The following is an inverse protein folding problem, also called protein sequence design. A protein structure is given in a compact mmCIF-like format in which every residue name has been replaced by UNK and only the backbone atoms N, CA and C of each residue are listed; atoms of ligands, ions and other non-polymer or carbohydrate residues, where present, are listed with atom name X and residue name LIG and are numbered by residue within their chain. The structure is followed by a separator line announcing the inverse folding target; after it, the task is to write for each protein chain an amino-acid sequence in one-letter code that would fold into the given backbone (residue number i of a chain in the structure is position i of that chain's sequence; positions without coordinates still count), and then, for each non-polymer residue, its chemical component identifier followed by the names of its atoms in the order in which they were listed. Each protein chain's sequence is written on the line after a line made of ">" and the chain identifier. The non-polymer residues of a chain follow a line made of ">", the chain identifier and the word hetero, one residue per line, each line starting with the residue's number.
data_IF_699728290448
#
_entry.id   IF_699728290448
#
_cell.length_a   1.000
_cell.length_b   1.000
_cell.length_c   1.000
_cell.angle_alpha   90.00
_cell.angle_beta   90.00
_cell.angle_gamma   90.00
#
_symmetry.space_group_name_H-M   'P 1'
#
loop_
_entity.id
_entity.type
_entity.pdbx_description
1 polymer ?
#
# COMPACT_ATOMS: atom_id res chain seq x y z
N UNK A 1 -4.96 -21.76 -40.13
CA UNK A 1 -6.33 -22.15 -39.77
C UNK A 1 -6.74 -21.39 -41.01
N UNK A 2 -8.30 -21.84 -41.32
CA UNK A 2 -8.90 -21.28 -42.30
C UNK A 2 -9.24 -19.75 -41.99
N UNK A 3 -9.38 -18.78 -42.83
CA UNK A 3 -10.18 -17.30 -42.20
C UNK A 3 -11.26 -17.68 -41.38
N UNK A 4 -12.38 -18.13 -41.30
CA UNK A 4 -13.75 -18.93 -40.98
C UNK A 4 -12.98 -19.66 -40.01
N UNK A 5 -12.35 -20.51 -39.07
CA UNK A 5 -11.76 -20.69 -38.32
C UNK A 5 -11.12 -19.70 -37.37
N UNK A 6 -10.47 -18.29 -38.06
CA UNK A 6 -10.05 -17.44 -36.89
C UNK A 6 -10.82 -16.29 -36.68
N UNK A 7 -12.32 -16.37 -37.17
CA UNK A 7 -12.91 -15.35 -36.57
C UNK A 7 -14.09 -15.96 -36.00
N UNK A 8 -14.10 -17.68 -35.67
CA UNK A 8 -14.60 -18.19 -34.86
C UNK A 8 -13.87 -18.49 -33.76
N UNK A 9 -12.80 -18.13 -33.69
CA UNK A 9 -12.02 -18.45 -32.69
C UNK A 9 -11.85 -17.33 -31.54
N UNK A 10 -12.18 -17.95 -30.30
CA UNK A 10 -11.94 -16.64 -29.02
C UNK A 10 -10.45 -16.36 -29.00
N UNK A 11 -9.39 -17.06 -29.24
CA UNK A 11 -8.00 -17.08 -29.07
C UNK A 11 -7.56 -18.07 -30.72
N UNK A 12 -6.43 -16.79 -31.07
CA UNK A 12 -5.87 -17.26 -32.77
C UNK A 12 -4.36 -17.18 -31.92
N UNK A 13 -3.67 -18.58 -31.99
CA UNK A 13 -2.20 -18.69 -32.44
C UNK A 13 -1.63 -17.95 -33.13
N UNK A 14 -0.95 -17.43 -33.70
CA UNK A 14 -0.30 -16.40 -34.55
C UNK A 14 1.43 -17.39 -34.93
N UNK A 15 1.78 -18.05 -34.26
CA UNK A 15 3.05 -18.96 -34.08
C UNK A 15 2.91 -19.73 -34.52
N UNK A 16 1.21 -20.60 -34.53
CA UNK A 16 1.20 -21.98 -34.45
C UNK A 16 1.41 -23.12 -33.04
N UNK A 17 1.99 -22.18 -31.89
CA UNK A 17 2.74 -22.59 -31.12
C UNK A 17 1.71 -23.01 -29.66
N UNK A 18 1.44 -24.53 -29.56
CA UNK A 18 1.17 -24.30 -27.71
C UNK A 18 1.26 -24.12 -26.54
N UNK A 19 2.74 -23.84 -26.72
CA UNK A 19 3.30 -23.42 -25.43
C UNK A 19 3.17 -21.81 -25.31
N UNK A 20 2.79 -21.22 -26.16
CA UNK A 20 2.13 -19.61 -26.15
C UNK A 20 0.66 -19.68 -25.28
N UNK A 21 0.13 -20.91 -25.51
CA UNK A 21 -1.22 -20.49 -24.91
C UNK A 21 -0.64 -21.00 -23.41
N UNK A 22 0.13 -21.43 -22.71
CA UNK A 22 0.90 -22.05 -21.40
C UNK A 22 0.80 -20.68 -20.51
N UNK A 23 1.90 -19.89 -22.10
CA UNK A 23 2.66 -18.27 -21.40
C UNK A 23 1.57 -17.44 -21.18
N UNK A 24 0.48 -17.64 -21.79
CA UNK A 24 -0.61 -16.21 -21.98
C UNK A 24 -1.21 -17.02 -20.70
N UNK A 25 -1.72 -18.13 -20.51
CA UNK A 25 -2.26 -18.59 -18.98
C UNK A 25 -1.85 -17.94 -17.94
N UNK A 26 -0.13 -18.13 -17.96
CA UNK A 26 0.54 -17.94 -17.03
C UNK A 26 0.96 -16.25 -16.71
N UNK A 27 0.85 -15.45 -17.95
CA UNK A 27 0.69 -14.26 -17.87
C UNK A 27 -0.71 -13.92 -17.59
N UNK A 28 -1.55 -14.43 -17.36
CA UNK A 28 -3.44 -13.71 -17.25
C UNK A 28 -3.43 -14.20 -15.38
N UNK A 29 -2.94 -15.36 -14.75
CA UNK A 29 -2.79 -15.26 -13.58
C UNK A 29 -2.01 -14.00 -12.95
N UNK A 30 -0.98 -14.13 -13.43
CA UNK A 30 0.14 -13.38 -13.22
C UNK A 30 -0.33 -11.85 -12.55
N UNK A 31 -0.94 -11.20 -13.93
CA UNK A 31 -1.73 -10.26 -14.22
C UNK A 31 -3.06 -10.04 -12.91
N UNK A 32 -3.55 -11.08 -13.20
CA UNK A 32 -4.57 -11.07 -12.18
C UNK A 32 -4.82 -11.00 -10.72
N UNK A 33 -3.85 -12.30 -10.22
CA UNK A 33 -2.83 -11.91 -8.67
C UNK A 33 -2.28 -10.35 -8.42
N UNK A 34 -1.35 -9.61 -9.22
CA UNK A 34 -1.37 -8.30 -9.03
C UNK A 34 -2.32 -7.22 -9.15
N UNK A 35 -3.19 -7.32 -10.01
CA UNK A 35 -4.56 -6.85 -9.94
C UNK A 35 -5.28 -6.69 -8.66
N UNK A 36 -5.22 -8.52 -7.58
CA UNK A 36 -5.96 -8.39 -6.44
C UNK A 36 -5.03 -8.03 -5.39
N UNK A 37 -4.10 -7.85 -5.50
CA UNK A 37 -2.60 -7.23 -4.72
C UNK A 37 -3.11 -5.79 -4.40
N UNK A 38 -2.91 -4.88 -5.77
CA UNK A 38 -3.34 -3.69 -5.73
C UNK A 38 -4.90 -3.53 -5.55
N UNK A 39 -5.38 -4.07 -5.69
CA UNK A 39 -7.46 -3.55 -4.88
C UNK A 39 -7.36 -3.83 -3.14
N UNK A 40 -6.31 -4.46 -3.17
CA UNK A 40 -6.04 -4.87 -1.94
C UNK A 40 -5.62 -3.85 -0.48
N UNK A 41 -4.54 -3.18 -1.26
CA UNK A 41 -3.68 -2.50 -0.78
C UNK A 41 -4.95 -0.78 -0.97
N UNK A 42 -4.86 -0.51 -2.17
CA UNK A 42 -6.25 0.74 -2.20
C UNK A 42 -6.87 0.64 -1.27
N UNK A 43 -7.59 -0.77 -0.76
CA UNK A 43 -8.87 -0.02 0.37
C UNK A 43 -7.77 -0.47 1.56
N UNK A 44 -6.59 -0.69 1.93
CA UNK A 44 -5.97 -0.76 3.16
C UNK A 44 -5.84 0.25 3.07
N UNK A 45 -5.01 1.38 2.76
CA UNK A 45 -4.64 2.85 2.39
C UNK A 45 -5.27 3.63 2.59
N UNK A 46 -7.01 3.50 2.04
CA UNK A 46 -7.91 5.06 1.87
C UNK A 46 -8.54 4.65 3.62
N UNK A 47 -8.35 3.53 4.49
CA UNK A 47 -9.02 3.57 5.87
C UNK A 47 -8.35 4.95 6.86
N UNK A 48 -7.13 4.39 6.59
CA UNK A 48 -6.31 5.98 7.66
C UNK A 48 -6.66 6.94 6.89
N UNK A 49 -6.73 7.19 5.39
CA UNK A 49 -6.83 8.27 4.85
C UNK A 49 -8.51 8.70 5.28
N UNK A 50 -9.42 7.96 5.17
CA UNK A 50 -10.86 8.42 5.36
C UNK A 50 -10.60 8.38 6.87
N UNK A 51 -10.44 7.86 7.38
CA UNK A 51 -10.52 7.83 9.22
C UNK A 51 -9.92 9.26 9.87
N UNK A 52 -8.69 9.32 8.98
CA UNK A 52 -8.14 10.81 10.13
C UNK A 52 -8.76 12.08 9.06
N UNK A 53 -9.05 11.86 8.21
CA UNK A 53 -10.14 12.92 7.60
C UNK A 53 -11.30 13.78 8.24
N UNK A 54 -12.03 12.28 9.09
CA UNK A 54 -13.14 12.37 9.60
C UNK A 54 -13.12 12.46 11.01
N UNK A 55 -12.37 12.18 11.43
CA UNK A 55 -11.93 12.04 13.10
C UNK A 55 -12.34 13.44 13.75
N UNK A 56 -11.49 14.91 12.91
CA UNK A 56 -11.74 16.26 13.80
C UNK A 56 -13.35 16.59 13.80
N UNK A 57 -14.31 15.98 12.68
CA UNK A 57 -15.25 16.35 12.65
C UNK A 57 -16.16 15.35 14.19
N UNK A 58 -15.65 13.81 14.13
CA UNK A 58 -16.77 13.63 15.30
C UNK A 58 -16.36 13.41 16.39
N UNK A 59 -15.07 13.61 16.93
CA UNK A 59 -14.29 14.00 18.34
C UNK A 59 -13.88 15.54 18.29
N UNK A 60 -14.70 16.34 19.16
CA UNK A 60 -13.98 17.80 19.71
C UNK A 60 -12.90 17.87 19.94
N UNK A 61 -12.22 18.68 19.91
CA UNK A 61 -10.77 19.31 20.29
C UNK A 61 -9.93 18.77 19.92
N UNK A 62 -9.76 17.50 18.48
CA UNK A 62 -8.85 17.04 17.87
C UNK A 62 -8.77 17.85 16.67
N UNK A 63 -7.25 18.31 16.85
CA UNK A 63 -6.85 19.18 15.21
C UNK A 63 -6.88 18.70 13.77
N UNK A 64 -7.54 19.27 12.89
CA UNK A 64 -6.84 18.82 11.58
C UNK A 64 -5.98 18.13 11.37
N UNK A 65 -5.76 16.96 10.88
CA UNK A 65 -4.49 16.77 10.61
C UNK A 65 -4.11 16.65 9.36
N UNK A 66 -4.88 16.56 7.97
CA UNK A 66 -4.79 15.62 7.00
C UNK A 66 -6.00 17.18 6.38
N UNK A 67 -4.58 18.22 5.68
CA UNK A 67 -5.39 19.17 4.80
C UNK A 67 -5.31 18.52 3.38
N UNK A 68 -5.72 19.66 2.13
CA UNK A 68 -6.00 18.61 1.20
C UNK A 68 -4.39 18.52 0.20
N UNK A 69 -3.49 19.38 0.74
CA UNK A 69 -2.19 19.26 0.36
C UNK A 69 -1.94 18.01 0.34
N UNK A 70 -2.22 17.06 2.06
CA UNK A 70 -1.24 16.19 2.39
C UNK A 70 -1.91 15.04 1.26
N UNK A 71 -3.01 15.18 1.04
CA UNK A 71 -4.33 13.95 0.46
C UNK A 71 -3.60 13.82 -0.88
N UNK A 72 -3.35 15.24 -1.37
CA UNK A 72 -2.62 15.03 -2.99
C UNK A 72 -1.37 14.12 -3.38
N UNK A 73 -0.55 14.72 -1.67
CA UNK A 73 0.92 14.06 -1.72
C UNK A 73 0.85 12.74 -1.58
N UNK A 74 -0.59 12.27 -1.08
CA UNK A 74 -0.30 11.06 -0.79
C UNK A 74 -0.66 10.10 -2.09
N UNK A 75 -1.94 10.94 -3.19
CA UNK A 75 -2.29 10.48 -4.27
C UNK A 75 -1.11 10.20 -4.68
N UNK A 76 -0.01 11.16 -5.50
CA UNK A 76 1.19 11.13 -6.07
C UNK A 76 2.15 10.09 -5.67
N UNK A 77 1.85 9.09 -4.51
CA UNK A 77 2.43 8.31 -4.30
C UNK A 77 1.51 6.96 -4.34
N UNK A 78 0.59 7.04 -4.08
CA UNK A 78 -0.67 5.84 -4.52
C UNK A 78 -1.01 5.34 -5.81
N UNK A 79 -0.94 6.21 -6.59
CA UNK A 79 -1.23 6.09 -7.86
C UNK A 79 -0.11 5.40 -8.98
N UNK A 80 1.31 5.99 -9.01
CA UNK A 80 2.38 5.29 -9.35
C UNK A 80 3.11 4.24 -8.54
N UNK A 81 2.12 3.63 -7.38
CA UNK A 81 2.20 2.23 -6.62
C UNK A 81 1.79 1.23 -7.13
N UNK A 82 0.50 1.92 -7.40
CA UNK A 82 -0.65 0.55 -8.17
C UNK A 82 -0.53 0.39 -9.65
N UNK A 83 0.14 0.97 -10.11
CA UNK A 83 0.33 1.31 -11.78
C UNK A 83 1.65 0.60 -12.26
N UNK A 84 2.57 0.87 -11.76
CA UNK A 84 3.96 0.40 -11.94
C UNK A 84 4.50 -0.51 -11.23
N UNK A 85 4.58 -0.78 -9.59
CA UNK A 85 4.97 -1.51 -8.69
C UNK A 85 4.39 -3.23 -8.75
N UNK A 86 2.86 -2.93 -8.74
CA UNK A 86 2.04 -3.71 -8.64
C UNK A 86 1.87 -4.35 -10.06
N UNK A 87 1.49 -3.70 -11.16
CA UNK A 87 2.07 -4.49 -12.84
C UNK A 87 3.89 -5.52 -12.86
N UNK A 88 4.32 -4.40 -12.44
CA UNK A 88 5.58 -5.02 -12.84
C UNK A 88 6.26 -6.26 -11.89
N UNK A 89 5.34 -6.42 -10.62
CA UNK A 89 5.77 -7.42 -9.44
C UNK A 89 5.62 -9.00 -10.01
N UNK A 90 6.29 -9.77 -9.52
CA UNK A 90 6.64 -11.23 -9.75
C UNK A 90 5.93 -12.10 -9.91
N UNK A 91 5.16 -13.37 -10.44
CA UNK A 91 4.14 -14.35 -10.14
C UNK A 91 4.77 -14.93 -8.91
N UNK A 92 3.81 -15.32 -8.07
CA UNK A 92 3.92 -15.90 -7.09
C UNK A 92 4.76 -17.49 -7.41
N UNK A 93 4.73 -18.10 -6.69
CA UNK A 93 5.25 -19.38 -6.34
C UNK A 93 4.82 -20.81 -6.67
N UNK A 94 4.55 -21.03 -7.65
CA UNK A 94 3.46 -22.11 -8.02
C UNK A 94 2.10 -21.84 -8.89
N UNK A 95 2.30 -20.92 -9.52
CA UNK A 95 1.11 -20.19 -9.78
C UNK A 95 0.71 -20.86 -11.34
N UNK A 96 0.94 -22.02 -11.67
CA UNK A 96 0.67 -22.74 -12.54
C UNK A 96 -0.07 -24.33 -12.28
N UNK A 97 0.41 -24.61 -10.71
CA UNK A 97 -0.03 -25.66 -10.20
C UNK A 97 -1.73 -25.34 -9.75
N UNK A 98 -2.11 -24.52 -9.55
CA UNK A 98 -3.35 -23.60 -8.82
C UNK A 98 -4.14 -24.15 -9.88
N UNK A 99 -5.69 -25.04 -9.48
CA UNK A 99 -6.72 -24.93 -10.46
C UNK A 99 -7.20 -23.53 -10.81
N UNK A 100 -8.03 -24.07 -12.20
CA UNK A 100 -8.56 -23.26 -12.78
C UNK A 100 -9.62 -22.25 -11.98
N UNK A 101 -9.55 -20.83 -11.86
CA UNK A 101 -10.39 -20.39 -11.29
C UNK A 101 -11.82 -20.52 -11.34
N UNK A 102 -12.63 -20.33 -10.12
CA UNK A 102 -13.93 -20.40 -10.30
C UNK A 102 -15.13 -18.77 -10.95
N UNK A 103 -15.46 -18.93 -11.93
CA UNK A 103 -15.51 -17.73 -12.96
C UNK A 103 -16.95 -17.08 -11.69
N UNK A 104 -17.50 -18.22 -11.00
CA UNK A 104 -18.68 -17.19 -9.93
C UNK A 104 -18.45 -16.58 -8.81
N UNK A 105 -17.44 -17.00 -8.90
CA UNK A 105 -16.78 -16.12 -7.30
C UNK A 105 -16.25 -14.92 -7.73
N UNK A 106 -16.50 -13.42 -7.68
CA UNK A 106 -16.37 -12.14 -7.88
C UNK A 106 -14.70 -11.74 -7.60
N UNK A 107 -14.38 -11.02 -8.30
CA UNK A 107 -13.11 -10.62 -8.77
C UNK A 107 -12.19 -10.48 -7.30
N UNK A 108 -12.91 -9.50 -6.23
CA UNK A 108 -12.48 -9.74 -4.96
C UNK A 108 -12.91 -10.31 -3.84
N UNK A 109 -12.18 -11.41 -3.70
CA UNK A 109 -12.62 -12.41 -2.39
C UNK A 109 -12.63 -11.37 -0.73
N UNK A 110 -14.24 -11.78 -0.39
CA UNK A 110 -14.85 -11.13 0.79
C UNK A 110 -13.30 -11.22 2.09
N UNK A 111 -12.51 -12.32 1.80
CA UNK A 111 -11.69 -12.65 2.82
C UNK A 111 -10.66 -11.85 2.78
N UNK A 112 -10.31 -11.22 1.52
CA UNK A 112 -9.05 -10.45 0.84
C UNK A 112 -9.38 -8.95 1.59
N UNK A 113 -10.64 -8.67 1.63
CA UNK A 113 -11.31 -7.26 2.24
C UNK A 113 -11.52 -7.29 3.78
N UNK A 114 -11.66 -8.08 4.21
CA UNK A 114 -11.42 -8.39 5.84
C UNK A 114 -10.10 -7.52 5.84
N UNK A 115 -9.11 -8.33 5.76
CA UNK A 115 -7.50 -8.65 5.74
C UNK A 115 -7.24 -7.47 5.71
N UNK A 116 -7.82 -6.98 4.34
CA UNK A 116 -6.99 -5.36 3.72
C UNK A 116 -7.94 -4.31 4.95
N UNK A 117 -8.68 -4.41 5.14
CA UNK A 117 -9.81 -3.51 6.30
C UNK A 117 -8.98 -3.63 7.73
N UNK A 118 -8.40 -4.54 8.15
CA UNK A 118 -7.64 -5.14 9.43
C UNK A 118 -5.79 -4.27 8.84
N UNK A 119 -5.57 -4.08 7.65
CA UNK A 119 -4.15 -3.72 7.74
C UNK A 119 -4.42 -2.19 7.35
N UNK A 120 -5.78 -1.94 7.16
CA UNK A 120 -5.48 -0.21 6.82
C UNK A 120 -6.02 0.41 8.48
N UNK A 121 -7.01 -0.20 9.56
CA UNK A 121 -7.34 0.14 10.76
C UNK A 121 -6.12 0.19 11.77
N UNK A 122 -5.31 -0.62 11.39
CA UNK A 122 -3.73 -0.85 12.29
C UNK A 122 -2.81 0.49 12.12
N UNK A 123 -2.73 0.95 10.11
CA UNK A 123 -2.37 2.13 9.90
C UNK A 123 -2.91 3.47 10.55
N UNK A 124 -4.17 3.00 11.10
CA UNK A 124 -4.69 4.29 11.27
C UNK A 124 -4.72 4.50 12.78
N UNK A 125 -4.75 3.27 13.29
CA UNK A 125 -4.66 3.35 14.95
C UNK A 125 -2.47 3.71 15.07
N UNK A 126 -2.38 3.37 14.33
CA UNK A 126 -0.56 3.51 14.27
C UNK A 126 -0.37 4.90 14.34
N UNK A 127 -0.87 6.23 12.88
CA UNK A 127 -1.03 7.23 12.58
C UNK A 127 -1.87 8.37 14.41
N UNK A 128 -2.68 7.63 14.35
CA UNK A 128 -3.46 8.14 15.75
C UNK A 128 -3.15 8.73 16.88
N UNK A 129 -2.54 7.37 17.64
CA UNK A 129 -1.61 7.50 18.24
C UNK A 129 -0.64 8.48 18.57
N UNK A 130 0.54 8.24 17.84
CA UNK A 130 1.36 8.87 17.36
C UNK A 130 0.76 10.73 17.64
N UNK A 131 -0.02 11.32 16.50
CA UNK A 131 -0.91 12.37 17.16
C UNK A 131 -1.21 12.57 17.88
N UNK A 132 -2.12 11.83 18.83
CA UNK A 132 -2.57 12.23 20.22
C UNK A 132 -1.60 12.48 20.66
N UNK A 133 -0.35 11.17 20.65
CA UNK A 133 0.96 11.56 22.14
C UNK A 133 1.31 12.74 21.87
N UNK A 134 1.89 13.19 20.97
CA UNK A 134 2.41 14.44 20.52
C UNK A 134 1.87 15.58 20.56
N UNK A 135 0.70 15.64 20.42
CA UNK A 135 0.08 16.84 20.91
C UNK A 135 -0.40 17.29 21.91
N UNK A 136 -0.22 15.73 22.67
CA UNK A 136 -0.55 16.15 24.45
C UNK A 136 0.85 16.42 25.21
N UNK A 137 2.06 15.85 24.47
CA UNK A 137 2.98 15.77 25.40
C UNK A 137 4.03 17.25 25.15
N UNK A 138 3.79 17.24 23.81
CA UNK A 138 4.88 18.80 23.51
C UNK A 138 3.75 19.93 23.06
N UNK A 139 2.68 19.78 22.91
CA UNK A 139 1.52 21.20 22.59
C UNK A 139 1.81 21.62 21.73
N UNK A 140 2.84 21.23 20.60
CA UNK A 140 2.56 21.71 18.94
C UNK A 140 1.93 20.76 18.20
N UNK A 141 0.93 21.38 17.64
CA UNK A 141 0.26 21.24 16.73
C UNK A 141 0.32 20.92 15.72
N UNK A 142 1.45 21.22 15.27
CA UNK A 142 2.18 21.50 13.44
C UNK A 142 3.43 20.09 14.13
N UNK A 143 4.39 20.47 14.92
CA UNK A 143 5.27 18.98 15.06
C UNK A 143 4.39 17.81 15.02
N UNK A 144 3.84 17.94 15.71
CA UNK A 144 2.57 16.36 15.93
C UNK A 144 1.96 16.29 14.16
N UNK A 145 1.54 17.10 13.86
CA UNK A 145 1.00 16.92 12.52
C UNK A 145 2.39 16.12 11.66
N UNK A 146 3.86 16.87 11.65
CA UNK A 146 4.31 16.28 10.82
C UNK A 146 5.07 14.81 10.89
N UNK A 147 5.23 14.57 12.52
CA UNK A 147 5.44 13.73 12.77
C UNK A 147 4.44 11.99 12.71
N UNK A 148 2.88 12.53 12.56
CA UNK A 148 1.83 12.12 12.22
C UNK A 148 1.72 11.75 11.06
N UNK A 149 2.29 12.84 10.03
CA UNK A 149 2.38 12.71 8.33
C UNK A 149 3.59 11.66 8.49
N UNK A 150 4.83 11.81 8.73
CA UNK A 150 5.52 10.42 8.42
C UNK A 150 5.28 9.34 9.06
N UNK A 151 4.40 8.89 9.75
CA UNK A 151 3.84 7.87 10.05
C UNK A 151 3.07 7.34 9.48
N UNK A 152 2.40 8.25 8.50
CA UNK A 152 1.37 7.57 7.97
C UNK A 152 1.82 7.59 6.40
N UNK A 153 3.38 8.25 6.09
CA UNK A 153 4.01 7.49 4.84
C UNK A 153 4.50 6.28 5.43
N UNK A 154 5.23 6.27 6.07
CA UNK A 154 5.90 4.79 6.78
C UNK A 154 5.04 3.43 6.85
N UNK A 155 3.45 4.05 6.97
CA UNK A 155 2.51 3.38 7.42
C UNK A 155 2.02 2.96 5.81
N UNK A 156 1.93 3.64 4.96
CA UNK A 156 2.12 3.41 3.37
C UNK A 156 2.83 2.79 2.78
N UNK A 157 3.98 2.71 2.83
CA UNK A 157 5.09 2.09 2.51
C UNK A 157 5.28 0.46 2.75
N UNK A 158 5.18 0.11 4.37
CA UNK A 158 5.03 -0.96 4.86
C UNK A 158 3.80 -1.91 4.36
N UNK A 159 2.25 -0.97 3.91
CA UNK A 159 1.48 -1.56 3.60
C UNK A 159 1.65 -2.22 1.94
N UNK A 160 2.36 -1.21 0.99
CA UNK A 160 2.73 -1.45 -0.14
C UNK A 160 3.73 -2.80 -0.40
N UNK A 161 4.46 -2.73 0.56
CA UNK A 161 5.57 -4.23 0.90
C UNK A 161 5.24 -5.42 1.23
N UNK A 162 3.73 -4.96 2.15
CA UNK A 162 2.74 -6.08 2.40
C UNK A 162 1.89 -7.00 1.55
N UNK A 163 1.74 -5.79 1.03
CA UNK A 163 0.44 -6.72 -0.39
C UNK A 163 0.74 -7.04 -1.63
N UNK A 164 2.32 -6.79 -1.78
CA UNK A 164 3.37 -7.48 -2.95
C UNK A 164 3.23 -8.54 -2.72
N UNK A 165 3.30 -9.50 -1.96
CA UNK A 165 2.92 -11.22 -1.92
C UNK A 165 2.06 -11.05 -0.69
N UNK A 166 1.40 -12.20 -1.37
CA UNK A 166 0.64 -12.92 0.03
C UNK A 166 1.00 -13.37 0.88
N UNK A 167 2.32 -14.28 0.38
CA UNK A 167 2.91 -14.97 1.56
C UNK A 167 3.80 -15.13 1.92
N UNK A 168 5.01 -14.26 1.16
CA UNK A 168 6.35 -13.49 1.54
C UNK A 168 6.50 -12.31 2.58
N UNK A 169 7.51 -12.82 3.63
CA UNK A 169 7.27 -11.76 4.44
C UNK A 169 7.59 -10.25 4.37
N UNK A 170 7.70 -9.58 4.66
CA UNK A 170 7.63 -8.10 4.15
C UNK A 170 8.83 -7.53 3.93
N UNK A 171 10.01 -7.98 4.98
CA UNK A 171 11.25 -7.51 4.93
C UNK A 171 12.24 -8.46 3.59
N UNK A 172 11.49 -9.99 2.89
CA UNK A 172 12.22 -10.62 2.15
C UNK A 172 11.69 -9.97 1.00
N UNK A 173 10.43 -9.74 0.89
CA UNK A 173 9.63 -8.78 -0.10
C UNK A 173 10.89 -7.45 -0.75
N UNK A 174 11.28 -6.99 0.27
CA UNK A 174 12.00 -5.88 0.18
C UNK A 174 13.51 -5.97 -0.42
N UNK A 175 13.54 -7.25 0.08
CA UNK A 175 15.57 -7.36 -0.54
C UNK A 175 15.60 -8.00 -1.84
N UNK A 176 14.16 -8.98 -1.93
CA UNK A 176 14.09 -9.68 -3.57
C UNK A 176 13.59 -8.37 -4.59
N UNK A 177 13.87 -6.97 -4.71
CA UNK A 177 14.02 -5.91 -5.30
C UNK A 177 12.97 -6.02 -6.44
N UNK A 178 11.64 -5.64 -6.11
CA UNK A 178 10.96 -5.05 -7.03
C UNK A 178 11.36 -3.48 -7.29
N UNK A 179 12.17 -3.68 -7.99
CA UNK A 179 13.08 -1.82 -8.58
C UNK A 179 12.05 -0.91 -8.72
N UNK A 180 10.68 -0.89 -9.03
CA UNK A 180 9.62 0.08 -8.98
C UNK A 180 9.25 0.44 -7.86
N UNK A 181 8.65 -0.25 -7.08
CA UNK A 181 8.44 -0.16 -5.40
C UNK A 181 9.57 0.91 -5.00
N UNK A 182 10.61 0.00 -5.00
CA UNK A 182 11.65 0.91 -3.89
C UNK A 182 12.16 2.07 -4.70
N UNK A 183 12.33 2.42 -5.84
CA UNK A 183 12.52 3.29 -6.53
C UNK A 183 10.80 4.72 -5.81
N UNK A 184 9.99 4.24 -5.87
CA UNK A 184 8.70 4.99 -5.64
C UNK A 184 8.80 5.24 -4.31
N UNK A 185 9.12 4.73 -3.51
CA UNK A 185 9.32 4.30 -2.11
C UNK A 185 10.69 5.45 -1.86
N UNK A 186 11.89 5.18 -2.71
CA UNK A 186 12.60 6.52 -2.37
C UNK A 186 12.33 7.61 -2.43
N UNK A 187 11.62 8.12 -3.69
CA UNK A 187 11.12 9.23 -3.97
C UNK A 187 10.26 9.81 -2.78
N UNK A 188 9.04 8.74 -2.49
CA UNK A 188 8.53 9.44 -1.31
C UNK A 188 8.82 9.91 -0.45
N UNK A 189 10.28 9.33 0.25
CA UNK A 189 10.79 9.52 1.32
C UNK A 189 11.53 10.90 0.88
N UNK A 190 11.89 10.67 0.09
CA UNK A 190 12.85 12.20 -0.44
C UNK A 190 11.64 13.61 -0.55
N UNK A 191 11.02 13.48 -1.41
CA UNK A 191 9.79 14.55 -1.21
C UNK A 191 9.11 14.95 0.33
N UNK A 192 9.23 13.44 1.10
CA UNK A 192 8.53 14.31 2.46
C UNK A 192 9.74 14.69 2.96
N UNK A 193 10.88 14.48 3.27
CA UNK A 193 11.87 14.89 3.67
C UNK A 193 12.16 16.87 2.97
N UNK A 194 11.49 16.68 2.08
CA UNK A 194 11.95 17.67 1.46
C UNK A 194 10.93 18.73 1.86
N UNK A 195 9.51 17.81 2.18
CA UNK A 195 8.13 18.81 2.86
C UNK A 195 7.88 19.24 4.27
N UNK A 196 9.49 18.28 4.87
CA UNK A 196 9.17 19.13 6.02
C UNK A 196 10.67 19.93 6.34
N UNK A 197 11.77 19.99 5.74
CA UNK A 197 13.39 20.86 5.95
C UNK A 197 13.20 22.11 5.21
N UNK A 198 12.41 22.36 4.19
CA UNK A 198 12.27 23.38 3.42
C UNK A 198 11.35 23.97 3.44
N UNK A 199 11.71 25.14 4.63
CA UNK A 199 10.37 25.92 5.33
C UNK A 199 9.18 26.28 4.29
N UNK A 200 9.24 27.20 2.90
CA UNK A 200 8.27 27.48 1.77
C UNK A 200 7.42 26.24 1.52
N UNK A 201 7.67 24.74 1.72
CA UNK A 201 6.86 23.94 1.75
C UNK A 201 6.43 23.61 3.10
N UNK A 202 7.16 22.95 3.97
CA UNK A 202 6.52 23.00 5.20
C UNK A 202 5.22 23.98 5.31
N UNK A 203 5.49 25.30 5.54
CA UNK A 203 4.51 26.05 5.67
C UNK A 203 2.93 25.45 4.71
N UNK A 204 3.44 25.46 3.48
CA UNK A 204 2.04 24.96 2.93
C UNK A 204 1.48 23.70 3.66
N UNK A 205 2.40 22.77 4.05
CA UNK A 205 2.05 21.76 4.97
C UNK A 205 1.40 21.58 6.10
N UNK A 206 1.52 23.17 6.97
CA UNK A 206 1.57 23.48 8.20
C UNK A 206 2.36 22.42 9.18
N UNK A 207 3.37 22.27 8.70
CA UNK A 207 4.19 21.52 9.51
C UNK A 207 4.91 22.34 10.33
N UNK A 208 5.70 22.30 11.73
CA UNK A 208 6.68 22.38 12.15
C UNK A 208 7.87 21.38 12.34
N UNK A 209 8.66 21.71 12.41
CA UNK A 209 10.31 21.13 12.53
C UNK A 209 10.00 20.45 14.17
N UNK A 210 10.07 19.46 13.95
CA UNK A 210 10.40 18.34 15.08
C UNK A 210 11.63 18.30 15.78
N UNK A 211 12.11 18.07 17.13
CA UNK A 211 13.33 17.70 17.25
C UNK A 211 13.89 16.14 16.75
N UNK A 212 15.01 16.02 16.48
CA UNK A 212 15.64 15.03 15.76
C UNK A 212 15.38 13.67 16.45
N UNK A 213 15.45 13.52 17.80
CA UNK A 213 14.91 12.65 18.67
C UNK A 213 13.47 12.07 18.87
N UNK A 214 12.71 13.13 18.56
CA UNK A 214 11.49 12.61 18.40
C UNK A 214 11.01 11.72 17.03
N UNK A 215 11.84 11.53 15.92
CA UNK A 215 11.51 10.94 15.01
C UNK A 215 11.65 9.17 15.26
N UNK A 216 12.39 8.84 16.10
CA UNK A 216 12.13 7.44 17.06
C UNK A 216 11.22 7.15 17.19
N UNK A 217 10.12 7.92 17.60
CA UNK A 217 8.82 7.58 17.66
C UNK A 217 7.91 6.46 16.91
N UNK A 218 8.29 7.58 15.52
CA UNK A 218 8.15 7.14 14.16
C UNK A 218 8.34 5.58 14.07
N UNK A 219 9.77 5.61 13.91
CA UNK A 219 10.58 4.74 13.50
C UNK A 219 10.07 3.13 14.48
N UNK A 220 10.17 3.62 16.58
CA UNK A 220 9.50 2.45 16.74
C UNK A 220 7.71 1.73 16.65
N UNK A 221 7.08 2.94 16.20
CA UNK A 221 5.57 2.84 15.84
C UNK A 221 6.27 2.29 14.77
N UNK A 222 6.52 2.25 14.16
CA UNK A 222 6.98 1.46 12.58
C UNK A 222 7.24 0.07 12.39
N UNK A 223 7.92 -0.13 13.24
CA UNK A 223 8.39 -1.75 13.74
C UNK A 223 7.49 -2.10 14.40
N UNK A 224 6.59 -2.02 15.07
CA UNK A 224 5.49 -2.27 15.87
C UNK A 224 4.31 -2.58 14.84
N UNK A 225 4.11 -1.72 13.84
CA UNK A 225 3.38 -1.90 12.76
C UNK A 225 3.54 -3.15 12.06
N UNK A 226 4.86 -2.58 11.44
CA UNK A 226 5.57 -4.25 11.14
C UNK A 226 5.28 -5.34 10.88
N UNK A 227 5.47 -5.82 12.41
CA UNK A 227 5.36 -7.00 13.41
C UNK A 227 3.78 -7.19 13.27
N UNK A 228 2.73 -6.27 13.72
CA UNK A 228 1.33 -6.17 13.10
C UNK A 228 0.89 -6.89 12.02
N UNK A 229 1.58 -6.27 10.93
CA UNK A 229 1.21 -7.02 9.91
C UNK A 229 1.80 -8.04 8.89
N UNK A 230 2.89 -8.85 9.76
CA UNK A 230 2.95 -9.95 9.94
C UNK A 230 1.91 -10.63 10.48
N UNK A 231 1.65 -10.67 11.75
CA UNK A 231 0.61 -11.11 12.31
C UNK A 231 -0.48 -11.20 11.53
N UNK A 232 -1.14 -10.58 11.07
CA UNK A 232 -1.80 -11.01 9.58
C UNK A 232 -2.12 -11.95 8.91
N UNK A 233 -0.57 -11.59 8.39
CA UNK A 233 -0.33 -12.33 7.14
C UNK A 233 -0.18 -14.04 7.44
N UNK A 234 0.49 -13.94 9.14
CA UNK A 234 0.32 -15.42 9.16
C UNK A 234 -1.06 -16.24 9.69
N UNK A 235 -1.98 -15.43 10.06
CA UNK A 235 -3.40 -15.65 10.05
C UNK A 235 -4.20 -15.91 8.61
N UNK A 236 -3.63 -15.29 7.70
CA UNK A 236 -4.23 -15.34 6.79
C UNK A 236 -3.80 -16.95 6.04
N UNK A 237 -2.34 -16.97 6.10
CA UNK A 237 -1.51 -18.27 5.60
C UNK A 237 -1.92 -19.71 6.23
N UNK A 238 -2.25 -19.61 7.24
CA UNK A 238 -2.91 -20.85 8.10
C UNK A 238 -4.11 -20.91 7.97
N UNK A 239 -5.24 -20.56 7.80
CA UNK A 239 -6.65 -20.75 7.31
C UNK A 239 -6.71 -20.53 6.14
#
# INVERSE_FOLDING_TARGET
>A
GTDVARESADLVLLDDNFASIVAAIRSGRRIYDNLQKAMSYIVAIHVPIIGLVIMPALFTGVPILLFPVHIVFMELIIDPVCSIAFESEAEEEGIMNRTPRNTATGFFAWRNFWGSLLGGLGALMFVVIIYIYEARAFGSVGEARALAFCSLILANLLLVFSSLSKTRRVLRVVVERNRAALFISGVAVVVLALSILVNPIADLFRFEQPGLLRYWVVVFGGILFLFYLEAIKKIKSGA
#
